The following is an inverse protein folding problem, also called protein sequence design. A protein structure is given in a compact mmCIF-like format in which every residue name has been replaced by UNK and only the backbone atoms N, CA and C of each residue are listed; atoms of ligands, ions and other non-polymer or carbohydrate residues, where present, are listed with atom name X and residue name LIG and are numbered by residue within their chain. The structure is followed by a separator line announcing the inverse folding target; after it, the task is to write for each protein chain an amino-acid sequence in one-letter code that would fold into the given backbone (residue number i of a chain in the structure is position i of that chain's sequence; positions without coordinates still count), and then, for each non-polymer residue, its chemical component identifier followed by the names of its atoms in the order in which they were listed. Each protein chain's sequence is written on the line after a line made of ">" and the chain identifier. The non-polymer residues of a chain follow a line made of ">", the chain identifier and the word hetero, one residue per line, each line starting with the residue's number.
data_IF_012216877282
#
_entry.id   IF_012216877282
#
_cell.length_a   1.000
_cell.length_b   1.000
_cell.length_c   1.000
_cell.angle_alpha   90.00
_cell.angle_beta   90.00
_cell.angle_gamma   90.00
#
_symmetry.space_group_name_H-M   'P 1'
#
loop_
_entity.id
_entity.type
_entity.pdbx_description
1 polymer ?
#
# COMPACT_ATOMS: atom_id res chain seq x y z
N UNK A 1 -1.53 -26.65 36.95
CA UNK A 1 -0.68 -27.45 35.76
C UNK A 1 -0.68 -25.97 35.09
N UNK A 2 0.47 -25.86 34.42
CA UNK A 2 0.93 -24.70 33.63
C UNK A 2 -0.39 -24.11 32.58
N UNK A 3 -0.34 -23.15 32.32
CA UNK A 3 -1.70 -22.45 31.76
C UNK A 3 -0.81 -21.65 30.31
N UNK A 4 -1.40 -21.19 29.32
CA UNK A 4 -0.75 -21.56 27.98
C UNK A 4 -1.45 -20.79 27.61
N UNK A 5 -0.43 -19.95 26.34
CA UNK A 5 -1.61 -18.72 25.56
C UNK A 5 -2.11 -19.75 24.04
N UNK A 6 -3.08 -19.27 23.63
CA UNK A 6 -4.13 -20.26 22.42
C UNK A 6 -3.46 -20.37 21.36
N UNK A 7 -2.46 -19.59 20.84
CA UNK A 7 -1.89 -19.60 19.55
C UNK A 7 -0.33 -20.09 19.68
N UNK A 8 0.20 -19.78 20.53
CA UNK A 8 1.71 -20.19 20.17
C UNK A 8 2.04 -20.82 21.67
N UNK A 9 1.52 -21.29 22.29
CA UNK A 9 1.71 -22.45 23.51
C UNK A 9 2.70 -21.97 24.55
N UNK A 10 2.57 -20.68 24.96
CA UNK A 10 3.87 -20.15 25.35
C UNK A 10 3.25 -20.15 26.96
N UNK A 11 4.36 -20.54 27.62
CA UNK A 11 3.41 -20.78 29.27
C UNK A 11 3.03 -19.52 29.73
N UNK A 12 1.99 -19.22 30.36
CA UNK A 12 1.55 -18.10 31.30
C UNK A 12 2.46 -18.46 32.65
N UNK A 13 2.98 -17.37 33.27
CA UNK A 13 3.32 -16.89 34.91
C UNK A 13 1.68 -17.21 35.79
N UNK A 14 1.62 -18.00 36.40
CA UNK A 14 0.79 -17.89 37.79
C UNK A 14 1.41 -17.90 38.67
N UNK A 15 1.15 -17.61 39.68
CA UNK A 15 1.82 -16.56 40.95
C UNK A 15 2.20 -18.32 42.09
N UNK A 16 2.10 -19.20 41.52
CA UNK A 16 2.40 -20.32 42.22
C UNK A 16 3.82 -21.33 41.42
N UNK A 17 3.67 -21.00 40.39
CA UNK A 17 4.63 -21.68 39.20
C UNK A 17 5.99 -21.07 39.53
N UNK A 18 6.52 -22.31 39.48
CA UNK A 18 8.51 -22.62 39.90
C UNK A 18 8.79 -22.09 37.98
N UNK A 19 9.91 -21.05 38.46
CA UNK A 19 10.32 -20.71 37.24
C UNK A 19 11.28 -21.32 36.41
N UNK A 20 11.12 -22.09 35.37
CA UNK A 20 12.32 -22.95 35.17
C UNK A 20 12.72 -22.16 33.43
N UNK A 21 13.90 -22.04 33.89
CA UNK A 21 14.60 -21.41 32.52
C UNK A 21 14.81 -21.86 31.18
N UNK A 22 15.03 -23.16 31.23
CA UNK A 22 14.33 -24.60 30.03
C UNK A 22 12.81 -23.40 29.46
N UNK A 23 11.32 -23.73 29.93
CA UNK A 23 10.53 -22.88 29.50
C UNK A 23 10.33 -21.71 28.68
N UNK A 24 11.47 -20.49 29.58
CA UNK A 24 11.37 -19.83 29.02
C UNK A 24 11.95 -19.55 27.66
N UNK A 25 13.44 -20.46 27.77
CA UNK A 25 14.05 -20.37 26.21
C UNK A 25 13.65 -21.06 25.28
N UNK A 26 12.49 -22.03 25.70
CA UNK A 26 11.85 -22.27 24.60
C UNK A 26 10.51 -21.71 23.70
N UNK A 27 10.14 -20.66 24.77
CA UNK A 27 8.88 -19.43 24.64
C UNK A 27 9.86 -18.91 23.65
N UNK A 28 11.33 -18.63 23.91
CA UNK A 28 11.92 -16.90 23.54
C UNK A 28 12.06 -18.07 21.45
N UNK A 29 12.54 -18.91 22.17
CA UNK A 29 12.97 -19.65 20.67
C UNK A 29 11.62 -19.61 19.57
N UNK A 30 10.30 -20.07 20.62
CA UNK A 30 8.82 -19.97 19.40
C UNK A 30 8.31 -18.42 18.60
N UNK A 31 8.81 -17.38 20.17
CA UNK A 31 8.23 -16.08 19.65
C UNK A 31 9.45 -15.30 18.26
N UNK A 32 10.80 -15.80 18.52
CA UNK A 32 12.05 -15.66 17.59
C UNK A 32 11.67 -16.10 16.02
N UNK A 33 11.42 -17.90 15.77
CA UNK A 33 11.05 -18.34 14.62
C UNK A 33 10.02 -17.83 14.35
N UNK A 34 8.96 -17.61 15.16
CA UNK A 34 7.24 -16.60 14.60
C UNK A 34 7.50 -15.67 13.99
N UNK A 35 8.61 -14.65 14.63
CA UNK A 35 9.19 -13.49 14.12
C UNK A 35 9.77 -13.26 12.85
N UNK A 36 10.42 -14.35 12.39
CA UNK A 36 11.38 -14.91 11.35
C UNK A 36 10.11 -15.09 10.36
N UNK A 37 9.64 -16.02 10.50
CA UNK A 37 8.49 -16.05 9.66
C UNK A 37 7.39 -14.98 9.17
N UNK A 38 7.37 -14.31 10.31
CA UNK A 38 6.17 -12.94 9.71
C UNK A 38 6.69 -12.38 8.15
N UNK A 39 8.22 -12.26 7.97
CA UNK A 39 8.67 -11.47 6.99
C UNK A 39 8.62 -9.98 7.43
N UNK A 40 8.95 -9.06 7.01
CA UNK A 40 9.29 -7.57 6.49
C UNK A 40 8.00 -7.10 5.96
N UNK A 41 6.63 -7.44 5.29
CA UNK A 41 5.61 -6.87 4.49
C UNK A 41 4.66 -6.68 4.88
N UNK A 42 4.56 -5.23 5.02
CA UNK A 42 3.59 -4.35 5.26
C UNK A 42 2.53 -3.89 4.72
N UNK A 43 0.90 -4.19 4.59
CA UNK A 43 0.08 -4.20 3.94
C UNK A 43 -0.81 -2.98 4.42
N UNK A 44 -1.19 -2.13 3.56
CA UNK A 44 -2.40 -0.84 4.24
C UNK A 44 -3.20 -0.32 2.50
N UNK A 45 -4.61 -0.65 3.05
CA UNK A 45 -5.47 0.07 1.94
C UNK A 45 -6.19 1.20 2.43
N UNK A 46 -6.10 2.16 1.43
CA UNK A 46 -7.07 3.48 1.31
C UNK A 46 -8.16 3.93 0.15
N UNK A 47 -7.84 5.11 -0.12
CA UNK A 47 -9.27 5.12 -1.43
C UNK A 47 -9.01 7.21 -1.02
N UNK A 48 -9.12 7.87 -2.24
CA UNK A 48 -9.10 9.08 -2.78
C UNK A 48 -10.02 9.30 -3.34
N UNK A 49 -10.57 10.95 -3.14
CA UNK A 49 -11.56 11.34 -4.58
C UNK A 49 -10.95 12.37 -4.89
N UNK A 50 -11.32 11.89 -6.33
CA UNK A 50 -10.29 12.54 -7.41
C UNK A 50 -11.31 14.44 -7.38
N UNK A 51 -10.18 15.07 -7.33
CA UNK A 51 -10.56 16.72 -7.34
C UNK A 51 -11.07 17.56 -8.56
N UNK A 52 -10.64 17.05 -9.59
CA UNK A 52 -10.52 17.37 -11.15
C UNK A 52 -9.74 17.86 -11.12
N UNK A 53 -8.62 18.24 -11.02
CA UNK A 53 -6.99 19.47 -11.14
C UNK A 53 -6.57 18.42 -11.74
N UNK A 54 -5.52 19.43 -12.60
CA UNK A 54 -4.40 18.15 -12.91
C UNK A 54 -3.08 19.23 -13.63
N UNK A 55 -1.87 18.54 -13.80
CA UNK A 55 -0.68 18.81 -14.25
C UNK A 55 0.34 18.97 -12.59
N UNK A 56 1.39 19.54 -13.10
CA UNK A 56 2.25 19.75 -12.37
C UNK A 56 2.56 20.72 -11.24
N UNK A 57 1.74 22.11 -10.87
CA UNK A 57 0.89 22.52 -9.95
C UNK A 57 -0.23 21.78 -9.17
N UNK A 58 -0.35 20.70 -9.89
CA UNK A 58 -1.97 20.32 -8.89
C UNK A 58 -1.40 18.73 -8.99
N UNK A 59 -0.86 18.03 -7.78
CA UNK A 59 0.05 16.34 -8.48
C UNK A 59 -1.32 15.80 -7.63
N UNK A 60 -1.31 14.80 -7.48
CA UNK A 60 -2.40 13.81 -7.16
C UNK A 60 -1.32 13.20 -6.10
N UNK A 61 -1.74 13.31 -4.78
CA UNK A 61 -1.02 12.67 -4.07
C UNK A 61 -1.20 11.94 -2.87
N UNK A 62 -0.92 10.31 -2.24
CA UNK A 62 -1.57 9.68 -1.38
C UNK A 62 -0.50 9.54 -0.22
N UNK A 63 -0.90 9.41 1.09
CA UNK A 63 -0.04 8.98 2.53
C UNK A 63 0.47 8.25 2.53
N UNK A 64 1.47 7.79 3.05
CA UNK A 64 1.49 6.55 3.10
C UNK A 64 2.04 6.02 4.32
N UNK A 65 1.41 5.29 5.05
CA UNK A 65 2.06 4.65 6.56
C UNK A 65 3.11 4.27 7.21
N UNK A 66 3.64 4.03 5.96
CA UNK A 66 5.22 3.06 5.98
C UNK A 66 5.91 3.42 4.88
N UNK A 67 7.36 3.17 4.67
CA UNK A 67 8.24 3.40 3.74
C UNK A 67 7.59 2.39 2.27
N UNK A 68 6.56 2.33 1.28
CA UNK A 68 6.05 1.65 0.63
C UNK A 68 7.16 1.29 -0.51
N UNK A 69 7.30 -0.14 -1.34
CA UNK A 69 8.42 -0.43 -2.40
C UNK A 69 6.58 -0.57 -3.46
N UNK A 70 5.71 -0.86 -3.42
CA UNK A 70 4.51 -0.52 -4.43
C UNK A 70 3.23 -0.37 -4.23
N UNK A 71 2.61 0.45 -4.88
CA UNK A 71 1.45 0.98 -4.86
C UNK A 71 0.15 -0.38 -6.18
N UNK A 72 -0.81 -0.79 -5.44
CA UNK A 72 -1.83 -1.40 -6.55
C UNK A 72 -2.87 -0.13 -6.74
N UNK A 73 -3.20 1.05 -7.36
CA UNK A 73 -4.41 1.50 -7.88
C UNK A 73 -5.34 1.16 -9.06
N UNK A 74 -6.52 0.95 -8.08
CA UNK A 74 -8.11 0.96 -8.86
C UNK A 74 -8.13 2.00 -9.31
N UNK A 75 -8.18 2.55 -10.61
CA UNK A 75 -8.54 3.28 -11.63
C UNK A 75 -10.16 3.36 -12.27
N UNK A 76 -10.58 1.61 -12.07
CA UNK A 76 -11.74 1.64 -12.79
C UNK A 76 -12.39 2.32 -12.60
N UNK A 77 -13.20 3.24 -13.24
CA UNK A 77 -14.70 3.85 -13.04
C UNK A 77 -15.76 2.84 -14.33
N UNK A 78 -17.02 3.49 -13.79
CA UNK A 78 -17.72 2.71 -14.42
C UNK A 78 -17.81 2.58 -16.10
N UNK A 79 -16.81 2.95 -16.86
CA UNK A 79 -16.59 3.45 -18.18
C UNK A 79 -15.26 3.01 -18.81
N UNK A 80 -15.14 2.02 -19.30
CA UNK A 80 -13.94 1.25 -19.89
C UNK A 80 -14.21 1.20 -21.57
N UNK A 81 -12.74 1.09 -21.74
CA UNK A 81 -12.83 0.27 -22.93
C UNK A 81 -13.17 -1.56 -22.50
N UNK A 82 -14.15 -1.98 -23.27
CA UNK A 82 -14.70 -3.02 -23.41
C UNK A 82 -14.94 -4.18 -22.36
N UNK A 83 -15.17 -3.36 -21.24
CA UNK A 83 -15.61 -3.78 -19.46
C UNK A 83 -14.99 -4.47 -19.06
N UNK A 84 -13.24 -4.37 -19.31
CA UNK A 84 -12.03 -4.58 -18.36
C UNK A 84 -11.90 -3.54 -17.23
N UNK A 85 -12.29 -3.67 -15.60
CA UNK A 85 -11.42 -3.07 -15.11
C UNK A 85 -9.94 -2.55 -15.22
N UNK A 86 -9.44 -1.77 -14.84
CA UNK A 86 -8.37 -1.05 -15.42
C UNK A 86 -7.79 -0.70 -13.91
N UNK A 87 -6.19 -1.28 -13.44
CA UNK A 87 -5.28 -1.27 -12.47
C UNK A 87 -3.76 -0.68 -13.22
N UNK A 88 -3.02 -0.16 -11.82
CA UNK A 88 -2.09 0.34 -12.24
C UNK A 88 -0.87 0.08 -11.10
N UNK A 89 0.04 -0.68 -11.57
CA UNK A 89 1.10 -0.64 -10.29
C UNK A 89 1.98 0.37 -10.51
N UNK A 90 2.22 1.37 -9.32
CA UNK A 90 3.55 2.19 -9.17
C UNK A 90 4.50 1.38 -8.53
N UNK A 91 5.84 1.83 -8.97
CA UNK A 91 7.05 0.60 -8.42
C UNK A 91 7.70 2.01 -8.05
N UNK A 92 8.40 1.80 -6.84
CA UNK A 92 9.01 3.02 -6.04
C UNK A 92 10.27 3.40 -6.99
N UNK A 93 11.03 3.04 -7.63
CA UNK A 93 11.61 3.12 -8.94
C UNK A 93 11.53 3.74 -9.57
N UNK A 94 10.12 3.50 -10.30
CA UNK A 94 9.82 4.07 -11.34
C UNK A 94 9.18 5.52 -11.29
N UNK A 95 10.40 6.17 -12.36
CA UNK A 95 10.55 7.21 -12.01
C UNK A 95 9.19 7.83 -12.94
N UNK A 96 8.51 7.20 -13.80
CA UNK A 96 6.51 7.53 -14.26
C UNK A 96 5.80 6.24 -14.88
N UNK A 97 4.26 6.36 -15.29
CA UNK A 97 3.97 5.40 -15.60
C UNK A 97 2.84 6.33 -16.94
N UNK A 98 2.29 5.70 -18.06
CA UNK A 98 1.84 5.86 -18.69
C UNK A 98 0.15 5.52 -18.59
N UNK A 99 -0.91 6.31 -18.41
CA UNK A 99 -2.17 6.07 -18.83
C UNK A 99 -2.26 5.45 -19.68
N UNK A 100 -3.44 4.52 -20.07
CA UNK A 100 -4.26 4.30 -21.08
C UNK A 100 -4.28 4.83 -22.01
N UNK A 101 -4.66 4.55 -23.49
CA UNK A 101 -5.55 5.71 -24.44
C UNK A 101 -4.35 7.29 -24.30
N UNK A 102 -3.03 7.33 -24.11
CA UNK A 102 -2.36 8.87 -24.21
C UNK A 102 -1.76 8.18 -25.40
N UNK A 103 -0.98 8.94 -26.50
CA UNK A 103 0.30 8.96 -26.99
C UNK A 103 1.27 9.78 -27.22
N UNK A 104 0.62 11.11 -25.83
CA UNK A 104 1.94 11.62 -25.76
C UNK A 104 2.51 12.34 -24.34
N UNK A 105 1.46 11.96 -23.16
CA UNK A 105 1.95 12.12 -21.62
C UNK A 105 2.33 11.03 -20.99
N UNK A 106 2.75 11.70 -19.74
CA UNK A 106 3.03 10.18 -18.56
C UNK A 106 2.73 11.04 -17.39
N UNK A 107 2.42 10.44 -16.10
CA UNK A 107 2.13 10.70 -15.22
C UNK A 107 3.87 10.41 -14.25
N UNK A 108 4.46 11.37 -14.04
CA UNK A 108 5.45 11.93 -13.29
C UNK A 108 5.28 11.19 -11.86
N UNK A 109 6.44 10.26 -11.27
CA UNK A 109 6.09 9.56 -10.11
C UNK A 109 7.32 10.23 -9.01
N UNK A 110 6.99 10.94 -7.69
CA UNK A 110 7.84 11.29 -6.94
C UNK A 110 7.36 11.00 -5.76
N UNK A 111 8.37 10.19 -4.88
CA UNK A 111 8.80 9.27 -4.16
C UNK A 111 8.96 9.74 -2.85
N UNK A 112 8.37 9.68 -1.28
CA UNK A 112 9.18 9.91 -0.72
C UNK A 112 8.87 8.65 0.22
N UNK A 113 9.25 9.04 1.88
CA UNK A 113 9.20 7.33 2.95
C UNK A 113 7.80 7.34 3.40
N UNK A 114 7.05 8.95 2.89
CA UNK A 114 5.54 8.84 3.90
C UNK A 114 4.67 9.27 2.66
N UNK A 115 5.05 9.17 1.46
CA UNK A 115 4.23 10.03 0.27
C UNK A 115 4.60 9.68 -1.10
N UNK A 116 3.64 8.90 -1.72
CA UNK A 116 3.73 8.93 -3.27
C UNK A 116 2.72 10.45 -3.86
N UNK A 117 3.21 11.07 -4.74
CA UNK A 117 2.92 11.65 -5.27
C UNK A 117 2.70 11.86 -6.97
N UNK A 118 2.01 12.25 -7.94
CA UNK A 118 2.59 12.22 -9.50
C UNK A 118 1.53 13.36 -10.03
N UNK A 119 2.12 13.50 -11.61
CA UNK A 119 1.01 14.19 -12.38
C UNK A 119 1.24 13.98 -13.86
N UNK A 120 0.38 14.33 -14.46
CA UNK A 120 0.15 14.30 -16.11
C UNK A 120 1.04 15.33 -16.92
N UNK A 121 1.91 14.83 -17.80
CA UNK A 121 2.89 16.06 -18.40
C UNK A 121 1.94 16.85 -19.14
N UNK A 122 0.69 15.89 -20.07
CA UNK A 122 0.23 16.56 -21.80
C UNK A 122 -0.69 17.46 -20.67
N UNK A 123 -0.92 18.36 -21.85
CA UNK A 123 -2.22 19.33 -21.83
C UNK A 123 -3.67 18.65 -22.43
N UNK A 124 -4.44 18.08 -21.58
CA UNK A 124 -5.79 17.31 -22.55
C UNK A 124 -6.68 17.55 -22.00
N UNK A 125 -7.85 17.60 -22.68
CA UNK A 125 -8.80 17.95 -22.16
C UNK A 125 -9.44 17.24 -20.79
N UNK A 126 -8.98 15.15 -20.77
CA UNK A 126 -9.41 15.03 -19.76
C UNK A 126 -7.89 14.69 -19.19
N UNK A 127 -7.18 15.43 -18.51
CA UNK A 127 -5.76 15.43 -18.18
C UNK A 127 -6.14 15.22 -16.77
N UNK A 128 -7.21 15.70 -16.12
CA UNK A 128 -7.77 14.90 -14.59
C UNK A 128 -8.04 13.60 -15.05
N UNK A 129 -8.73 12.88 -16.00
CA UNK A 129 -9.19 11.85 -16.04
C UNK A 129 -7.39 10.54 -15.74
N UNK A 130 -6.57 10.93 -16.38
CA UNK A 130 -5.33 10.44 -17.22
C UNK A 130 -4.22 10.61 -16.13
N UNK A 131 -4.66 11.82 -14.64
CA UNK A 131 -3.80 11.65 -14.11
C UNK A 131 -4.76 10.77 -12.47
N UNK A 132 -5.72 10.41 -12.87
CA UNK A 132 -6.50 9.47 -11.79
C UNK A 132 -6.94 10.08 -10.40
N UNK A 133 -7.14 11.50 -11.00
CA UNK A 133 -8.14 12.81 -10.22
C UNK A 133 -8.88 13.08 -10.27
N UNK A 134 -10.08 12.42 -11.37
CA UNK A 134 -10.99 13.21 -11.72
C UNK A 134 -12.50 13.25 -11.18
N UNK A 135 -13.10 14.86 -10.90
CA UNK A 135 -13.96 15.06 -10.20
C UNK A 135 -14.84 13.78 -10.31
N UNK A 136 -15.83 13.53 -8.87
CA UNK A 136 -16.90 12.72 -8.99
C UNK A 136 -16.43 10.94 -9.21
N UNK A 137 -15.18 10.81 -9.08
CA UNK A 137 -14.82 9.46 -9.02
C UNK A 137 -13.68 9.27 -7.76
N UNK A 138 -14.09 8.39 -7.06
CA UNK A 138 -13.28 7.81 -5.67
C UNK A 138 -12.23 6.50 -6.26
N UNK A 139 -11.00 6.81 -5.95
CA UNK A 139 -9.77 5.54 -6.45
C UNK A 139 -9.67 4.81 -5.08
N UNK A 140 -9.56 3.60 -5.46
CA UNK A 140 -8.93 2.46 -4.29
C UNK A 140 -7.22 2.16 -4.66
N UNK A 141 -6.66 2.26 -3.52
CA UNK A 141 -5.28 1.91 -3.70
C UNK A 141 -4.92 0.93 -2.75
N UNK A 142 -3.82 -0.40 -2.89
CA UNK A 142 -3.11 -1.08 -1.70
C UNK A 142 -1.59 -1.11 -1.90
N UNK A 143 -1.44 -0.55 -0.68
CA UNK A 143 0.15 0.07 -0.51
C UNK A 143 0.90 -1.21 -0.45
N UNK A 144 1.89 -1.66 -0.71
CA UNK A 144 3.06 -3.14 0.13
C UNK A 144 4.46 -2.27 0.34
N UNK A 145 4.79 -2.54 1.67
CA UNK A 145 6.12 -2.19 1.57
C UNK A 145 7.25 -2.72 2.58
#
# INVERSE_FOLDING_TARGET
>A
MANYTKHYQLHQWEPGDAFLRTDFNEDLEKIDAALEDKGNCRIATGSYAGTGEYGKAHPNTIQLPFPAQMILLDVSASKHYNGIPEYYILFRQAPSFIPDETLNGSNMLTWNDSSVSWYYTDSHPDGALYQFNKTGRTYHYTVIG
#
